data_IF_309660419655
#
_entry.id   IF_309660419655
#
_cell.length_a   1.000
_cell.length_b   1.000
_cell.length_c   1.000
_cell.angle_alpha   90.00
_cell.angle_beta   90.00
_cell.angle_gamma   90.00
#
_symmetry.space_group_name_H-M   'P 1'
#
loop_
_entity.id
_entity.type
_entity.pdbx_description
1 polymer ?
#
# COMPACT_ATOMS: atom_id res chain seq x y z
N UNK A 1 -25.60 0.57 13.98
CA UNK A 1 -24.80 -0.33 13.78
C UNK A 1 -23.55 0.01 12.95
N UNK A 2 -22.79 -0.10 13.75
CA UNK A 2 -21.37 0.65 12.66
C UNK A 2 -20.36 -0.40 12.49
N UNK A 3 -19.33 -0.26 11.31
CA UNK A 3 -18.59 -1.06 11.09
C UNK A 3 -16.98 0.00 11.16
N UNK A 4 -16.28 -1.52 12.32
CA UNK A 4 -14.72 -0.63 12.98
C UNK A 4 -14.07 -1.97 12.26
N UNK A 5 -13.22 -1.27 11.70
CA UNK A 5 -11.83 -1.61 10.83
C UNK A 5 -10.49 -1.43 11.91
N UNK A 6 -9.93 -2.54 12.57
CA UNK A 6 -8.87 -2.61 13.17
C UNK A 6 -7.85 -3.22 12.89
N UNK A 7 -6.58 -2.64 12.66
CA UNK A 7 -5.03 -3.55 12.84
C UNK A 7 -4.68 -4.12 14.18
N UNK A 8 -4.85 -5.14 13.78
CA UNK A 8 -4.46 -6.63 14.77
C UNK A 8 -2.42 -6.60 15.01
N UNK A 9 -2.36 -7.13 15.83
CA UNK A 9 -0.63 -7.21 16.61
C UNK A 9 0.37 -7.52 15.02
N UNK A 10 0.28 -8.52 13.66
CA UNK A 10 0.10 -8.86 12.65
C UNK A 10 0.02 -8.10 11.30
N UNK A 11 -0.54 -6.57 11.96
CA UNK A 11 -0.47 -5.58 10.98
C UNK A 11 1.13 -4.85 10.54
N UNK A 12 2.15 -5.09 12.03
CA UNK A 12 3.49 -4.74 11.64
C UNK A 12 4.20 -5.76 10.78
N UNK A 13 3.90 -6.86 10.31
CA UNK A 13 4.61 -7.71 9.65
C UNK A 13 4.62 -7.27 8.23
N UNK A 14 3.44 -6.41 7.92
CA UNK A 14 3.41 -5.99 6.57
C UNK A 14 4.41 -4.60 5.93
N UNK A 15 5.20 -4.40 6.96
CA UNK A 15 6.28 -3.71 6.76
C UNK A 15 6.90 -3.66 5.32
N UNK A 16 7.97 -2.80 4.90
CA UNK A 16 7.89 -1.10 5.61
C UNK A 16 6.71 -1.05 4.87
N UNK A 17 5.52 -1.78 4.31
CA UNK A 17 4.28 -0.81 3.89
C UNK A 17 3.58 0.14 4.67
N UNK A 18 3.31 -0.14 6.21
CA UNK A 18 2.97 -0.30 7.29
C UNK A 18 3.37 0.95 8.23
N UNK A 19 4.58 0.74 8.39
CA UNK A 19 5.67 1.73 8.86
C UNK A 19 4.72 3.15 9.36
N UNK A 20 4.67 3.59 8.09
CA UNK A 20 3.75 5.12 7.81
C UNK A 20 2.24 5.11 7.61
N UNK A 21 1.56 4.08 7.48
CA UNK A 21 0.05 4.14 7.52
C UNK A 21 -0.42 2.71 7.91
N UNK A 22 -1.87 2.99 8.20
CA UNK A 22 -2.54 1.88 8.63
C UNK A 22 -2.60 0.73 7.40
N UNK A 23 -2.50 -0.89 7.87
CA UNK A 23 -3.17 -1.29 6.90
C UNK A 23 -3.90 -1.73 6.29
N UNK A 24 -5.08 -0.84 6.73
CA UNK A 24 -5.99 -1.04 5.86
C UNK A 24 -6.34 0.46 4.58
N UNK A 25 -4.72 1.21 4.46
CA UNK A 25 -4.51 1.95 3.45
C UNK A 25 -4.03 1.72 2.47
N UNK A 26 -3.37 0.26 2.68
CA UNK A 26 -2.82 -0.30 1.49
C UNK A 26 -3.51 -0.20 0.16
N UNK A 27 -2.74 0.32 -0.63
CA UNK A 27 -3.31 -0.07 -2.20
C UNK A 27 -3.14 -1.97 -2.25
N UNK A 28 -4.15 -2.18 -2.90
CA UNK A 28 -4.44 -3.68 -4.03
C UNK A 28 -5.16 -3.12 -5.13
N UNK A 29 -4.84 -3.74 -6.28
CA UNK A 29 -5.56 -3.49 -6.74
C UNK A 29 -5.45 -1.85 -7.25
N UNK A 30 -7.26 -0.96 -7.39
CA UNK A 30 -7.25 -0.06 -7.72
C UNK A 30 -7.84 0.70 -6.15
N UNK A 31 -8.03 -0.06 -5.21
CA UNK A 31 -8.54 0.48 -4.19
C UNK A 31 -8.18 0.16 -2.83
N UNK A 32 -7.89 0.63 -1.61
CA UNK A 32 -7.86 0.44 -0.56
C UNK A 32 -8.93 0.08 0.26
N UNK A 33 -9.02 -0.20 1.31
CA UNK A 33 -10.07 -1.50 2.36
C UNK A 33 -11.13 -0.23 2.87
N UNK A 34 -10.55 0.56 2.99
CA UNK A 34 -10.96 2.12 3.72
C UNK A 34 -11.67 2.67 2.79
N UNK A 35 -11.29 2.84 1.47
CA UNK A 35 -12.58 3.35 0.36
C UNK A 35 -13.74 2.37 -0.42
N UNK A 36 -13.29 1.15 0.09
CA UNK A 36 -14.46 -0.08 -0.17
C UNK A 36 -15.69 -0.17 1.14
N UNK A 37 -15.09 0.30 2.72
CA UNK A 37 -15.97 -0.14 3.39
C UNK A 37 -17.39 0.78 3.57
N UNK A 38 -17.48 1.92 3.26
CA UNK A 38 -18.69 2.96 3.38
C UNK A 38 -19.58 1.89 2.03
N UNK A 39 -18.71 1.12 1.35
CA UNK A 39 -20.29 0.75 0.51
C UNK A 39 -21.26 -0.04 1.15
N UNK A 40 -21.00 -0.33 2.37
CA UNK A 40 -21.79 -1.23 3.59
C UNK A 40 -22.82 -0.83 3.64
N UNK A 41 -22.88 0.82 3.34
CA UNK A 41 -24.53 1.95 3.81
C UNK A 41 -24.11 2.12 5.56
N UNK A 42 -23.19 1.95 6.00
CA UNK A 42 -22.95 1.58 7.54
C UNK A 42 -21.84 2.46 7.95
N UNK A 43 -22.21 3.75 9.11
CA UNK A 43 -20.47 4.16 9.94
C UNK A 43 -19.71 2.82 9.60
N UNK A 44 -18.45 3.62 9.32
CA UNK A 44 -16.90 3.18 9.54
C UNK A 44 -16.24 4.05 10.20
N UNK A 45 -15.99 3.58 11.29
CA UNK A 45 -14.41 3.69 12.36
C UNK A 45 -13.12 2.76 11.70
N UNK A 46 -12.21 3.73 12.47
CA UNK A 46 -10.61 3.45 12.01
C UNK A 46 -10.14 2.87 13.42
N UNK A 47 -9.59 2.20 14.09
CA UNK A 47 -8.82 1.72 15.42
C UNK A 47 -7.53 1.17 14.57
N UNK A 48 -6.33 2.49 14.32
CA UNK A 48 -5.05 2.25 14.03
C UNK A 48 -4.37 2.13 15.51
N UNK A 49 -2.76 1.22 15.33
CA UNK A 49 -1.95 1.58 15.86
C UNK A 49 -1.19 3.23 16.23
N UNK A 50 -1.01 3.23 17.30
CA UNK A 50 -0.86 4.31 18.11
C UNK A 50 -0.41 5.50 17.06
N UNK A 51 0.95 5.28 17.04
CA UNK A 51 1.66 6.55 16.16
C UNK A 51 1.20 6.82 14.55
N UNK A 52 -0.37 6.08 14.40
CA UNK A 52 -0.68 6.09 13.33
C UNK A 52 -2.01 6.94 13.65
N UNK A 53 -2.52 7.17 14.58
CA UNK A 53 -3.75 7.72 15.28
C UNK A 53 -4.07 9.26 14.54
N UNK A 54 -2.85 9.87 15.22
CA UNK A 54 -2.64 11.75 14.81
C UNK A 54 -2.69 12.40 13.44
N UNK A 55 -1.83 11.29 12.28
CA UNK A 55 -1.89 11.29 11.12
C UNK A 55 -3.21 11.30 10.13
N UNK A 56 -3.74 10.00 10.79
CA UNK A 56 -5.51 9.24 10.57
C UNK A 56 -6.50 10.41 10.85
N UNK A 57 -6.45 10.87 11.84
CA UNK A 57 -7.57 11.77 12.28
C UNK A 57 -7.35 13.31 11.18
N UNK A 58 -5.95 13.39 10.98
CA UNK A 58 -5.94 15.02 10.42
C UNK A 58 -6.27 14.44 8.55
N UNK A 59 -6.04 13.00 7.92
CA UNK A 59 -6.16 12.53 7.13
C UNK A 59 -7.64 12.06 6.67
N UNK A 60 -8.21 11.20 7.46
CA UNK A 60 -9.33 11.13 7.46
C UNK A 60 -10.54 11.16 8.43
N UNK A 61 -10.73 12.52 8.93
CA UNK A 61 -11.83 12.69 9.64
C UNK A 61 -12.72 11.98 9.90
N UNK A 62 -13.49 11.43 8.67
CA UNK A 62 -14.46 10.33 8.46
C UNK A 62 -14.60 9.50 9.12
N UNK A 63 -13.41 8.82 9.17
CA UNK A 63 -13.20 7.73 9.87
C UNK A 63 -12.24 7.26 10.81
N UNK A 64 -11.98 8.55 11.50
CA UNK A 64 -10.94 8.67 12.61
C UNK A 64 -11.80 8.58 13.84
N UNK A 65 -13.02 9.13 13.71
CA UNK A 65 -13.51 9.10 15.28
C UNK A 65 -13.93 7.60 16.04
N UNK A 66 -13.85 7.59 17.65
CA UNK A 66 -13.75 6.70 18.23
C UNK A 66 -14.71 5.94 18.41
N UNK A 67 -14.73 4.83 18.74
CA UNK A 67 -15.59 3.64 19.28
C UNK A 67 -16.33 4.16 20.77
N UNK A 68 -17.01 5.32 20.46
CA UNK A 68 -18.08 5.80 21.51
C UNK A 68 -19.26 4.57 22.33
N UNK A 69 -18.81 3.89 23.24
CA UNK A 69 -19.61 2.93 24.16
C UNK A 69 -21.24 2.94 23.81
N UNK A 70 -21.43 2.79 22.27
CA UNK A 70 -22.79 2.60 21.87
C UNK A 70 -23.26 1.20 22.18
N UNK A 71 -24.65 0.73 22.48
CA UNK A 71 -25.13 -0.15 23.01
C UNK A 71 -25.36 -1.13 21.42
N UNK A 72 -25.30 -0.37 20.45
CA UNK A 72 -25.30 -0.98 19.03
C UNK A 72 -24.38 -2.34 18.79
N UNK A 73 -24.72 -3.02 17.39
CA UNK A 73 -24.03 -4.34 17.09
C UNK A 73 -23.45 -3.57 16.71
N UNK A 74 -21.87 -4.56 16.24
CA UNK A 74 -20.60 -3.69 15.81
C UNK A 74 -19.93 -4.64 14.58
N UNK A 75 -19.82 -4.58 13.60
CA UNK A 75 -19.01 -5.66 12.42
C UNK A 75 -17.61 -4.98 12.42
N UNK A 76 -16.25 -5.83 13.46
CA UNK A 76 -15.35 -5.80 13.66
C UNK A 76 -15.13 -6.35 12.04
N UNK A 77 -14.01 -5.52 11.27
CA UNK A 77 -13.19 -6.01 10.08
C UNK A 77 -11.88 -5.99 10.35
N UNK A 78 -10.99 -6.72 10.39
CA UNK A 78 -9.23 -6.99 10.10
C UNK A 78 -8.82 -5.91 9.04
N UNK A 79 -8.04 -5.11 9.61
CA UNK A 79 -7.38 -4.02 8.72
C UNK A 79 -6.34 -4.67 7.61
N UNK A 80 -5.88 -6.15 7.69
CA UNK A 80 -5.34 -6.62 6.95
C UNK A 80 -6.24 -7.22 5.66
N UNK A 81 -7.47 -6.97 5.40
CA UNK A 81 -8.07 -7.42 4.30
C UNK A 81 -8.15 -7.10 2.84
N UNK A 82 -7.98 -8.11 1.64
CA UNK A 82 -7.87 -8.05 0.68
C UNK A 82 -8.98 -6.63 0.55
N UNK A 83 -8.51 -5.67 -0.25
CA UNK A 83 -9.58 -4.45 -0.74
C UNK A 83 -10.17 -4.85 -2.16
N UNK A 84 -11.40 -6.20 -2.39
CA UNK A 84 -12.02 -5.98 -3.96
C UNK A 84 -13.60 -5.92 -3.22
N UNK A 85 -14.16 -5.86 -4.27
CA UNK A 85 -15.54 -5.88 -3.85
C UNK A 85 -16.05 -7.02 -3.55
N UNK A 86 -16.05 -8.22 -3.93
CA UNK A 86 -16.41 -9.32 -3.28
C UNK A 86 -16.20 -9.73 -1.89
N UNK A 87 -15.02 -8.82 -1.41
CA UNK A 87 -15.01 -9.56 -0.01
C UNK A 87 -15.95 -8.30 0.48
N UNK A 88 -16.14 -7.00 0.36
CA UNK A 88 -17.36 -6.18 0.88
C UNK A 88 -18.64 -6.73 0.46
N UNK A 89 -18.86 -7.48 -0.47
CA UNK A 89 -19.85 -8.27 -0.47
C UNK A 89 -20.37 -9.51 0.43
N UNK A 90 -19.34 -10.34 0.45
CA UNK A 90 -19.18 -11.26 1.59
C UNK A 90 -19.39 -10.60 3.03
N UNK A 91 -18.98 -9.42 3.44
CA UNK A 91 -19.32 -8.52 4.67
C UNK A 91 -20.79 -7.93 4.82
N UNK A 92 -21.43 -7.42 3.32
CA UNK A 92 -22.99 -7.48 3.31
C UNK A 92 -23.58 -8.34 3.88
N UNK A 93 -23.43 -9.64 3.62
CA UNK A 93 -23.47 -11.03 3.66
C UNK A 93 -23.74 -11.08 5.14
N UNK A 94 -23.01 -10.86 6.26
CA UNK A 94 -22.97 -10.76 7.49
C UNK A 94 -23.44 -10.32 7.77
N UNK A 95 -23.56 -8.94 8.04
CA UNK A 95 -24.47 -7.90 8.03
C UNK A 95 -26.17 -8.36 7.77
N UNK A 96 -26.51 -8.73 6.70
CA UNK A 96 -28.22 -8.91 6.53
C UNK A 96 -28.42 -9.92 7.30
N UNK A 97 -27.58 -11.01 7.32
CA UNK A 97 -27.66 -12.17 8.45
C UNK A 97 -28.35 -11.43 10.38
N UNK A 98 -27.79 -10.95 10.57
CA UNK A 98 -28.15 -10.13 11.94
C UNK A 98 -27.90 -10.61 12.77
N UNK A 99 -26.97 -11.73 13.00
CA UNK A 99 -27.00 -12.65 14.20
C UNK A 99 -25.61 -12.62 14.33
N UNK A 100 -24.68 -12.98 15.90
CA UNK A 100 -23.52 -12.54 16.21
C UNK A 100 -22.84 -13.36 15.39
N UNK A 101 -21.66 -13.61 14.86
CA UNK A 101 -20.78 -14.75 14.18
C UNK A 101 -19.66 -14.34 14.52
N UNK A 102 -18.52 -15.17 13.88
CA UNK A 102 -17.41 -14.71 13.85
C UNK A 102 -16.71 -15.67 12.38
N UNK A 103 -15.68 -15.19 11.58
CA UNK A 103 -15.19 -15.49 10.48
C UNK A 103 -13.33 -15.45 10.90
N UNK A 104 -12.67 -16.42 10.70
CA UNK A 104 -11.61 -16.28 10.73
C UNK A 104 -10.78 -17.22 9.45
N UNK A 105 -9.44 -16.71 9.29
CA UNK A 105 -8.50 -17.58 8.58
C UNK A 105 -7.72 -18.27 9.47
N UNK A 106 -7.68 -19.41 9.51
CA UNK A 106 -6.54 -19.73 10.58
C UNK A 106 -7.06 -19.54 11.62
N UNK A 107 -5.87 -19.35 12.30
CA UNK A 107 -5.81 -18.75 14.10
C UNK A 107 -6.73 -17.21 14.05
N UNK A 108 -6.16 -16.42 13.03
CA UNK A 108 -6.58 -15.10 12.64
C UNK A 108 -7.90 -14.50 12.74
N UNK A 109 -8.61 -13.47 13.24
CA UNK A 109 -10.25 -12.57 13.25
C UNK A 109 -10.08 -12.18 11.95
N UNK A 110 -10.92 -12.50 11.07
CA UNK A 110 -10.96 -11.54 9.65
C UNK A 110 -12.12 -10.86 10.06
N UNK A 111 -13.32 -11.28 10.40
CA UNK A 111 -14.20 -10.23 10.93
C UNK A 111 -15.30 -10.85 11.64
N UNK A 112 -15.62 -10.11 12.50
CA UNK A 112 -17.08 -10.49 13.79
C UNK A 112 -18.07 -9.65 13.80
N UNK A 113 -19.17 -10.07 13.99
CA UNK A 113 -20.32 -9.59 14.19
C UNK A 113 -20.77 -9.67 15.73
N UNK A 114 -20.86 -8.72 16.36
CA UNK A 114 -20.96 -8.21 18.05
C UNK A 114 -22.28 -8.15 18.15
N UNK A 115 -22.68 -8.84 18.79
CA UNK A 115 -24.15 -8.51 19.73
C UNK A 115 -23.95 -7.31 19.82
N UNK A 116 -25.51 -6.65 20.09
CA UNK A 116 -25.98 -5.42 20.85
C UNK A 116 -25.65 -5.61 21.91
N UNK A 117 -24.76 -4.51 22.81
CA UNK A 117 -24.11 -4.27 24.24
C UNK A 117 -23.04 -5.08 24.44
N UNK A 118 -22.24 -5.32 23.49
CA UNK A 118 -21.01 -5.65 23.16
C UNK A 118 -20.05 -4.55 24.11
N UNK A 119 -19.22 -4.75 25.09
CA UNK A 119 -18.61 -3.70 25.68
C UNK A 119 -17.14 -3.22 24.88
N UNK A 120 -17.23 -2.61 24.41
CA UNK A 120 -16.19 -2.31 22.70
C UNK A 120 -14.61 -2.15 23.76
N UNK A 121 -13.72 -2.13 23.49
CA UNK A 121 -12.31 -1.62 23.86
C UNK A 121 -12.41 0.00 23.81
N UNK A 122 -11.74 0.79 24.27
CA UNK A 122 -11.11 2.08 24.31
C UNK A 122 -10.38 1.99 22.88
N UNK A 123 -10.71 3.10 22.34
CA UNK A 123 -9.44 3.76 20.82
C UNK A 123 -7.96 3.50 20.98
N UNK A 124 -7.65 3.48 22.32
CA UNK A 124 -6.29 3.43 22.78
C UNK A 124 -5.96 1.93 23.00
N UNK A 125 -6.56 1.22 23.16
CA UNK A 125 -6.49 -0.28 23.18
C UNK A 125 -5.51 -0.63 21.93
N UNK A 126 -4.85 -1.60 22.65
CA UNK A 126 -3.75 -2.34 21.25
C UNK A 126 -4.71 -3.19 20.58
N UNK A 127 -4.61 -3.55 19.12
CA UNK A 127 -4.96 -4.45 18.64
C UNK A 127 -5.63 -5.97 18.97
N UNK A 128 -5.02 -6.43 19.63
CA UNK A 128 -5.18 -7.78 20.25
C UNK A 128 -6.23 -7.56 21.39
N UNK A 129 -7.14 -6.79 21.69
CA UNK A 129 -7.99 -6.63 22.55
C UNK A 129 -9.00 -6.76 21.62
N UNK A 130 -9.18 -6.69 20.84
CA UNK A 130 -10.30 -6.74 19.58
C UNK A 130 -10.86 -8.14 18.98
N UNK A 131 -8.99 -8.81 19.00
CA UNK A 131 -9.47 -9.97 18.61
C UNK A 131 -9.93 -10.81 20.18
N UNK A 132 -9.48 -10.51 20.83
CA UNK A 132 -9.63 -11.05 22.57
C UNK A 132 -11.40 -10.90 22.58
N UNK A 133 -11.74 -9.62 22.26
CA UNK A 133 -13.31 -9.47 22.29
C UNK A 133 -14.44 -10.53 21.80
N UNK A 134 -13.68 -10.72 20.52
CA UNK A 134 -14.59 -11.53 19.42
C UNK A 134 -14.37 -12.72 20.20
N UNK A 135 -13.12 -13.28 20.80
CA UNK A 135 -12.95 -14.24 21.48
C UNK A 135 -13.45 -14.44 22.34
N UNK A 136 -13.61 -13.92 23.21
CA UNK A 136 -14.38 -14.01 24.54
C UNK A 136 -16.18 -14.21 24.55
N UNK A 137 -16.45 -13.54 23.53
CA UNK A 137 -18.22 -13.45 22.86
C UNK A 137 -18.21 -14.57 22.48
N UNK A 138 -19.24 -14.95 22.78
CA UNK A 138 -19.57 -17.00 22.36
C UNK A 138 -20.69 -16.44 20.91
N UNK A 139 -19.75 -16.24 20.17
CA UNK A 139 -20.07 -16.15 18.37
C UNK A 139 -19.71 -17.36 17.72
N UNK A 140 -20.91 -17.50 17.26
CA UNK A 140 -21.19 -18.59 15.98
C UNK A 140 -20.00 -18.60 14.99
N UNK A 141 -19.25 -19.59 14.36
CA UNK A 141 -18.64 -20.02 13.30
C UNK A 141 -19.66 -19.49 11.97
N UNK A 142 -18.88 -19.25 11.05
CA UNK A 142 -19.51 -18.37 9.86
C UNK A 142 -18.44 -19.00 8.63
N UNK A 143 -18.68 -20.05 7.91
CA UNK A 143 -17.80 -20.35 6.75
C UNK A 143 -17.84 -19.39 5.52
N UNK A 144 -16.95 -18.62 5.73
CA UNK A 144 -16.76 -17.65 4.46
C UNK A 144 -15.55 -17.48 4.23
N UNK A 145 -14.76 -17.29 2.93
CA UNK A 145 -13.56 -17.08 2.53
C UNK A 145 -13.35 -15.00 2.85
N UNK A 146 -12.43 -15.21 3.73
CA UNK A 146 -12.10 -13.72 3.94
C UNK A 146 -10.72 -13.69 3.86
N UNK A 147 -9.84 -13.18 2.54
CA UNK A 147 -8.30 -12.99 2.54
C UNK A 147 -7.45 -12.05 3.06
N UNK A 148 -6.73 -12.45 3.89
CA UNK A 148 -5.90 -11.71 4.84
C UNK A 148 -4.41 -11.44 4.20
N UNK A 149 -3.98 -10.55 4.07
CA UNK A 149 -2.24 -10.64 3.76
C UNK A 149 -1.49 -10.93 5.30
N UNK A 150 -0.57 -11.37 5.24
CA UNK A 150 0.14 -12.09 6.20
C UNK A 150 1.49 -11.68 5.92
N UNK A 151 1.86 -11.22 4.58
CA UNK A 151 3.51 -10.62 4.05
C UNK A 151 3.37 -9.55 2.95
N UNK A 152 4.23 -8.88 3.41
CA UNK A 152 3.96 -7.53 1.96
C UNK A 152 3.89 -8.28 0.94
N UNK A 153 4.73 -9.49 0.50
CA UNK A 153 4.24 -10.08 -1.05
C UNK A 153 3.08 -10.53 -1.51
N UNK A 154 2.43 -11.09 -0.32
CA UNK A 154 0.97 -10.98 -0.76
C UNK A 154 0.03 -10.12 -1.29
N UNK A 155 0.61 -8.68 -1.04
CA UNK A 155 -0.59 -7.28 -2.07
C UNK A 155 0.27 -7.58 -3.40
N UNK A 156 1.16 -8.20 -3.35
CA UNK A 156 1.96 -8.32 -5.07
C UNK A 156 1.07 -9.43 -5.57
N UNK A 157 0.77 -10.59 -4.91
CA UNK A 157 0.18 -12.02 -5.23
C UNK A 157 -1.36 -11.30 -5.66
N UNK A 158 -1.54 -11.03 -4.89
CA UNK A 158 -3.69 -10.63 -5.00
C UNK A 158 -3.39 -9.46 -6.11
N UNK A 159 -2.14 -8.84 -6.54
CA UNK A 159 -2.79 -7.31 -7.27
C UNK A 159 -3.16 -7.52 -8.47
N UNK A 160 -3.13 -8.69 -9.88
CA UNK A 160 -3.15 -8.65 -10.69
C UNK A 160 -4.76 -9.39 -10.96
N UNK A 161 -5.34 -10.06 -10.18
CA UNK A 161 -6.67 -10.45 -9.73
C UNK A 161 -8.23 -9.31 -9.09
N UNK A 162 -6.71 -8.59 -8.08
CA UNK A 162 -7.60 -7.63 -7.12
C UNK A 162 -7.84 -6.35 -8.64
N UNK A 163 -6.83 -5.99 -9.33
CA UNK A 163 -7.04 -5.15 -10.10
C UNK A 163 -8.13 -5.08 -11.13
N UNK A 164 -8.03 -6.52 -11.44
CA UNK A 164 -9.30 -6.96 -12.50
C UNK A 164 -10.55 -6.69 -12.16
N UNK A 165 -11.10 -6.65 -11.17
CA UNK A 165 -11.88 -7.25 -10.24
C UNK A 165 -12.52 -5.25 -10.16
N UNK A 166 -11.46 -4.98 -9.40
CA UNK A 166 -11.79 -3.42 -9.09
C UNK A 166 -12.12 -2.47 -10.15
N UNK A 167 -11.38 -2.81 -11.58
CA UNK A 167 -11.52 -1.87 -12.53
C UNK A 167 -13.10 -1.98 -13.29
N UNK A 168 -13.72 -3.79 -13.09
CA UNK A 168 -15.48 -3.71 -13.61
C UNK A 168 -15.54 -2.82 -12.88
N UNK A 169 -15.61 -3.00 -11.42
CA UNK A 169 -16.71 -2.11 -10.30
C UNK A 169 -16.22 -1.14 -11.00
N UNK A 170 -15.00 -0.10 -10.94
CA UNK A 170 -15.12 1.23 -11.25
C UNK A 170 -16.02 1.90 -12.72
N UNK A 171 -15.66 0.44 -13.90
CA UNK A 171 -16.40 1.37 -14.97
C UNK A 171 -17.95 1.22 -15.05
N UNK A 172 -18.54 -0.11 -13.86
CA UNK A 172 -20.02 -0.25 -13.90
C UNK A 172 -20.68 1.22 -13.00
N UNK A 173 -19.72 1.49 -12.15
CA UNK A 173 -20.16 3.20 -11.46
C UNK A 173 -19.92 4.10 -12.32
N UNK A 174 -19.99 4.43 -13.59
CA UNK A 174 -19.83 5.03 -14.31
C UNK A 174 -18.68 6.16 -13.89
N UNK A 175 -18.94 7.72 -15.33
CA UNK A 175 -17.92 8.54 -14.47
C UNK A 175 -16.96 8.76 -15.73
N UNK A 176 -16.46 7.70 -16.89
CA UNK A 176 -15.59 7.59 -17.40
C UNK A 176 -16.47 7.86 -19.07
N UNK A 177 -15.41 7.97 -19.69
CA UNK A 177 -15.88 8.11 -21.55
C UNK A 177 -14.84 7.28 -21.74
N UNK A 178 -14.84 6.12 -22.92
CA UNK A 178 -14.33 5.77 -23.59
C UNK A 178 -14.08 6.13 -24.73
N UNK A 179 -12.58 6.33 -25.05
CA UNK A 179 -11.90 6.98 -26.41
C UNK A 179 -11.02 6.32 -26.93
N UNK A 180 -11.36 5.06 -27.11
CA UNK A 180 -10.41 3.56 -27.43
C UNK A 180 -11.06 2.50 -27.26
N UNK A 181 -10.88 1.50 -27.56
CA UNK A 181 -11.26 0.22 -27.27
C UNK A 181 -10.31 -0.04 -25.85
N UNK A 182 -11.71 -0.23 -25.15
CA UNK A 182 -11.47 -0.43 -23.86
C UNK A 182 -9.84 0.61 -22.67
N UNK A 183 -10.16 1.81 -23.42
CA UNK A 183 -9.24 2.70 -22.82
C UNK A 183 -10.51 3.87 -21.97
N UNK A 184 -10.87 4.30 -20.89
CA UNK A 184 -11.89 5.27 -20.13
C UNK A 184 -10.75 6.26 -19.61
N UNK A 185 -11.35 7.54 -19.85
CA UNK A 185 -11.06 8.90 -19.65
C UNK A 185 -12.00 8.97 -18.03
N UNK A 186 -11.64 9.84 -17.03
CA UNK A 186 -12.34 10.17 -16.68
C UNK A 186 -12.51 12.04 -16.55
N UNK A 187 -13.28 12.98 -15.93
CA UNK A 187 -12.66 14.43 -16.62
C UNK A 187 -11.77 14.99 -16.23
N UNK A 188 -11.08 15.65 -16.97
CA UNK A 188 -9.81 16.30 -18.03
C UNK A 188 -8.79 15.49 -18.01
N UNK A 189 -8.99 14.08 -18.29
CA UNK A 189 -7.98 13.07 -17.98
C UNK A 189 -7.70 13.40 -20.37
N UNK A 190 -6.25 13.06 -20.44
CA UNK A 190 -5.87 13.67 -21.18
C UNK A 190 -4.80 12.34 -22.10
N UNK A 191 -5.07 12.07 -23.57
CA UNK A 191 -3.86 11.05 -24.14
C UNK A 191 -3.01 12.49 -25.06
N UNK A 192 -1.84 12.26 -24.36
CA UNK A 192 -0.76 12.85 -25.51
C UNK A 192 -0.63 12.32 -27.36
N UNK A 193 -0.28 13.04 -27.90
CA UNK A 193 -0.05 12.49 -29.37
C UNK A 193 0.73 11.19 -29.06
N UNK A 194 0.75 9.77 -30.39
CA UNK A 194 0.82 8.79 -30.49
C UNK A 194 1.23 8.01 -29.85
N UNK A 195 0.10 8.27 -28.73
CA UNK A 195 -0.24 7.02 -27.55
C UNK A 195 -0.28 5.84 -27.89
N UNK A 196 0.27 5.00 -27.48
CA UNK A 196 -0.16 3.37 -28.16
C UNK A 196 -0.86 2.96 -27.00
N UNK A 197 -2.22 1.94 -27.14
CA UNK A 197 -2.40 1.00 -26.07
C UNK A 197 -2.89 0.00 -26.69
N UNK A 198 -2.89 -1.21 -25.79
CA UNK A 198 -3.45 -2.68 -26.05
C UNK A 198 -4.58 -2.78 -24.68
N UNK A 199 -5.26 -3.51 -24.95
CA UNK A 199 -6.44 -3.28 -24.10
C UNK A 199 -6.74 -5.38 -24.13
N UNK A 200 -6.14 -6.05 -25.05
CA UNK A 200 -6.33 -7.30 -24.98
C UNK A 200 -6.13 -8.11 -23.86
N UNK A 201 -5.46 -7.72 -23.00
CA UNK A 201 -5.54 -8.19 -21.15
C UNK A 201 -6.42 -7.63 -20.58
N UNK A 202 -7.14 -6.44 -20.71
CA UNK A 202 -7.96 -5.63 -19.58
C UNK A 202 -7.50 -4.20 -19.61
N UNK A 203 -9.10 -3.17 -19.26
CA UNK A 203 -9.27 -1.73 -19.40
C UNK A 203 -7.97 -1.17 -19.01
N UNK A 204 -7.49 0.17 -19.81
CA UNK A 204 -6.76 1.25 -19.66
C UNK A 204 -7.91 1.66 -18.50
N UNK A 205 -8.21 2.74 -17.37
CA UNK A 205 -8.75 3.74 -16.57
C UNK A 205 -7.75 4.62 -15.77
N UNK A 206 -7.65 5.41 -16.47
CA UNK A 206 -7.35 7.18 -16.24
C UNK A 206 -8.33 7.82 -15.77
N UNK A 207 -7.53 8.53 -14.08
CA UNK A 207 -9.33 9.28 -13.54
C UNK A 207 -8.87 10.64 -13.81
N UNK A 208 -9.61 11.59 -13.02
CA UNK A 208 -9.48 12.86 -13.18
C UNK A 208 -8.01 13.54 -13.32
N UNK A 209 -7.65 14.59 -14.00
CA UNK A 209 -6.95 15.20 -14.66
C UNK A 209 -5.86 14.29 -15.05
N UNK A 210 -5.62 13.49 -14.67
CA UNK A 210 -4.67 12.25 -16.02
C UNK A 210 -4.30 12.93 -16.85
N UNK A 211 -2.36 12.76 -16.97
CA UNK A 211 -1.93 13.31 -18.33
C UNK A 211 -0.81 12.62 -18.86
N UNK A 212 -1.43 11.20 -20.05
CA UNK A 212 -0.54 10.43 -20.80
C UNK A 212 0.48 11.45 -21.74
N UNK A 213 1.53 11.62 -21.54
CA UNK A 213 2.86 12.38 -22.06
C UNK A 213 2.74 11.96 -24.12
N UNK A 214 3.37 12.21 -25.00
CA UNK A 214 3.33 11.81 -26.56
C UNK A 214 4.68 10.70 -26.02
N UNK A 215 4.74 9.52 -27.44
CA UNK A 215 4.50 8.40 -27.13
C UNK A 215 4.46 7.41 -26.57
N UNK A 216 3.54 7.39 -25.43
CA UNK A 216 3.40 6.54 -24.35
C UNK A 216 2.95 4.98 -24.88
N UNK A 217 3.68 3.97 -24.50
CA UNK A 217 2.53 2.52 -24.28
C UNK A 217 1.93 2.23 -22.66
N UNK A 218 0.70 1.77 -23.02
CA UNK A 218 -0.35 1.25 -22.28
C UNK A 218 -0.91 0.24 -22.25
N UNK A 219 0.00 -1.11 -21.57
CA UNK A 219 -1.39 -2.05 -21.81
C UNK A 219 -1.44 -2.92 -20.74
N UNK A 220 -2.69 -2.70 -20.57
CA UNK A 220 -3.75 -2.95 -19.58
C UNK A 220 -3.86 -4.63 -19.19
N UNK A 221 -4.41 -5.11 -17.76
CA UNK A 221 -5.62 -3.84 -17.18
C UNK A 221 -4.62 -2.86 -16.63
N UNK A 222 -4.27 -1.16 -16.76
CA UNK A 222 -3.94 -0.52 -15.89
C UNK A 222 -4.80 0.55 -15.13
N UNK A 223 -4.57 1.02 -14.30
CA UNK A 223 -5.55 2.09 -13.33
C UNK A 223 -4.15 3.24 -13.37
N UNK A 224 -4.42 4.37 -13.75
CA UNK A 224 -3.98 5.70 -12.63
C UNK A 224 -4.69 6.96 -12.48
N UNK A 225 -4.39 7.06 -11.14
CA UNK A 225 -4.82 7.99 -10.27
C UNK A 225 -4.88 9.42 -10.59
N UNK A 226 -6.26 9.97 -9.60
CA UNK A 226 -6.07 11.55 -9.88
C UNK A 226 -5.00 12.26 -10.03
N UNK A 227 -4.58 12.99 -11.30
CA UNK A 227 -3.86 13.85 -11.28
C UNK A 227 -2.40 13.79 -11.69
N UNK A 228 -1.97 12.15 -11.72
CA UNK A 228 -0.87 11.34 -11.96
C UNK A 228 -0.42 12.11 -13.66
N UNK A 229 0.85 12.18 -13.50
CA UNK A 229 1.78 12.37 -15.03
C UNK A 229 2.44 11.41 -15.77
N UNK A 230 1.93 10.42 -16.39
CA UNK A 230 2.67 9.41 -17.62
C UNK A 230 4.03 10.53 -18.72
N UNK A 231 4.80 10.11 -17.93
CA UNK A 231 6.15 11.06 -19.06
C UNK A 231 6.12 10.48 -20.56
N UNK A 232 6.61 11.33 -21.01
CA UNK A 232 6.64 10.95 -22.38
C UNK A 232 7.97 9.64 -22.71
N UNK A 233 7.45 8.84 -23.71
CA UNK A 233 8.16 7.41 -23.66
C UNK A 233 8.02 6.59 -22.42
N UNK A 234 6.91 6.96 -22.07
CA UNK A 234 6.72 5.34 -20.25
C UNK A 234 5.94 4.53 -21.30
N UNK A 235 6.39 3.36 -20.34
CA UNK A 235 5.26 2.01 -20.90
C UNK A 235 5.07 1.36 -19.44
N UNK A 236 4.06 1.24 -19.51
CA UNK A 236 2.96 1.24 -18.51
C UNK A 236 2.10 -0.04 -18.58
N UNK A 237 2.42 -1.29 -18.23
CA UNK A 237 2.13 -2.32 -18.74
C UNK A 237 1.72 -3.37 -17.72
N UNK A 238 0.83 -4.39 -18.16
CA UNK A 238 0.34 -6.03 -17.31
C UNK A 238 0.24 -5.75 -16.10
N UNK A 239 -0.99 -5.15 -15.24
CA UNK A 239 -1.13 -4.34 -13.98
C UNK A 239 -0.92 -3.90 -13.36
N UNK A 240 -0.77 -2.76 -14.02
CA UNK A 240 -0.35 -1.73 -12.84
C UNK A 240 -1.27 -0.74 -11.86
N UNK A 241 -1.16 -0.63 -10.92
CA UNK A 241 -1.92 0.71 -10.45
C UNK A 241 -0.91 1.92 -9.93
N UNK A 242 -1.39 3.40 -10.64
CA UNK A 242 -1.09 4.23 -9.89
C UNK A 242 -1.68 4.97 -9.06
N UNK A 243 -1.55 5.56 -7.55
CA UNK A 243 -2.16 5.94 -7.27
C UNK A 243 -1.76 7.97 -7.47
N UNK A 244 -2.35 8.52 -6.69
CA UNK A 244 -2.79 10.15 -6.96
C UNK A 244 -1.61 10.69 -7.00
N UNK A 245 -1.28 11.94 -7.78
CA UNK A 245 -0.12 12.78 -8.35
C UNK A 245 1.20 12.14 -8.58
N UNK A 246 1.20 11.28 -9.00
CA UNK A 246 2.62 10.71 -9.09
C UNK A 246 2.95 10.95 -10.66
N UNK A 247 4.55 10.97 -10.62
CA UNK A 247 5.26 10.94 -12.32
C UNK A 247 5.63 10.16 -12.53
N UNK A 248 5.60 9.14 -13.55
CA UNK A 248 5.96 8.23 -14.02
C UNK A 248 6.20 7.98 -15.44
N UNK A 249 7.58 7.24 -15.40
CA UNK A 249 8.28 7.28 -17.02
C UNK A 249 9.02 6.13 -16.84
N UNK A 250 9.94 5.91 -18.18
CA UNK A 250 10.69 4.81 -18.42
C UNK A 250 9.51 3.27 -17.87
N UNK A 251 9.97 2.33 -17.79
CA UNK A 251 9.15 1.36 -18.09
C UNK A 251 8.90 0.46 -16.48
N UNK A 252 7.31 0.41 -16.59
CA UNK A 252 6.09 -0.05 -15.09
C UNK A 252 5.86 -1.15 -15.71
N UNK A 253 5.51 -2.38 -15.18
CA UNK A 253 4.91 -3.76 -15.45
C UNK A 253 4.57 -4.49 -14.13
N UNK A 254 3.41 -4.70 -13.98
CA UNK A 254 2.86 -5.34 -12.56
C UNK A 254 2.96 -4.83 -11.72
N UNK A 255 3.25 -3.68 -11.39
CA UNK A 255 3.36 -2.97 -9.97
C UNK A 255 1.99 -2.16 -9.26
N UNK A 256 2.65 -1.61 -8.10
CA UNK A 256 1.69 -0.57 -7.35
C UNK A 256 2.19 0.59 -7.04
N UNK A 257 2.30 1.54 -7.32
CA UNK A 257 3.25 2.79 -6.80
C UNK A 257 1.98 3.73 -6.22
N UNK A 258 2.36 4.08 -4.39
CA UNK A 258 1.35 5.07 -3.99
C UNK A 258 1.50 6.22 -4.29
N UNK A 259 0.62 7.29 -3.94
CA UNK A 259 0.88 8.76 -3.87
C UNK A 259 1.89 9.18 -4.18
N UNK A 260 2.07 10.54 -4.65
CA UNK A 260 2.98 11.12 -4.63
C UNK A 260 4.49 10.95 -4.72
N UNK A 261 4.79 9.72 -5.87
CA UNK A 261 5.60 9.16 -5.61
C UNK A 261 6.23 9.64 -6.70
N UNK A 262 7.58 9.44 -7.03
CA UNK A 262 8.33 9.97 -8.09
C UNK A 262 8.99 8.87 -9.04
N UNK A 263 8.92 8.01 -10.56
CA UNK A 263 9.65 7.50 -11.01
C UNK A 263 9.78 7.99 -12.08
N UNK A 264 9.72 9.13 -12.42
CA UNK A 264 10.01 9.90 -13.42
C UNK A 264 11.15 9.68 -14.73
N UNK A 265 12.02 9.07 -14.93
CA UNK A 265 12.98 9.03 -15.58
C UNK A 265 12.62 7.24 -16.22
N UNK A 266 13.61 6.60 -16.68
CA UNK A 266 14.48 5.84 -17.35
C UNK A 266 14.77 5.08 -16.07
N UNK A 267 14.52 3.51 -16.39
CA UNK A 267 14.74 2.25 -15.67
C UNK A 267 13.53 1.50 -15.34
N UNK A 268 13.07 0.20 -15.61
CA UNK A 268 12.40 -0.87 -15.30
C UNK A 268 12.49 -0.98 -13.60
N UNK A 269 10.89 -0.75 -13.70
CA UNK A 269 10.66 -1.01 -12.46
C UNK A 269 9.07 -2.26 -12.53
N UNK A 270 9.39 -3.51 -12.25
CA UNK A 270 8.76 -4.73 -12.02
C UNK A 270 7.91 -5.14 -11.37
N UNK A 271 6.61 -5.70 -10.72
CA UNK A 271 6.40 -6.65 -9.56
C UNK A 271 6.61 -6.20 -8.32
N UNK A 272 6.83 -4.95 -8.48
CA UNK A 272 7.12 -4.09 -7.02
C UNK A 272 5.87 -3.49 -6.45
N UNK A 273 6.17 -3.20 -5.04
CA UNK A 273 5.74 -2.01 -4.38
C UNK A 273 6.28 -0.64 -3.82
N UNK A 274 5.39 -0.01 -4.53
CA UNK A 274 6.30 1.73 -3.93
C UNK A 274 5.20 2.39 -3.18
N UNK A 275 5.73 2.48 -1.55
CA UNK A 275 5.62 3.44 -1.22
C UNK A 275 4.87 4.81 -1.77
N UNK A 276 4.43 5.78 -0.36
CA UNK A 276 4.28 6.95 -0.94
C UNK A 276 5.54 8.41 -0.50
N UNK A 277 5.39 9.06 -1.02
CA UNK A 277 6.38 10.27 -1.40
C UNK A 277 7.97 9.52 -1.69
N UNK A 278 8.13 8.48 -2.49
CA UNK A 278 9.65 7.98 -2.82
C UNK A 278 9.83 8.23 -3.91
N UNK A 279 10.83 8.89 -4.15
CA UNK A 279 11.49 9.29 -5.45
C UNK A 279 12.91 8.25 -5.93
N UNK A 280 12.51 8.13 -7.08
CA UNK A 280 13.70 6.96 -7.71
C UNK A 280 14.31 8.05 -8.57
N UNK A 281 15.76 7.51 -8.34
CA UNK A 281 16.69 8.53 -9.18
C UNK A 281 16.55 8.05 -10.41
N UNK A 282 17.19 8.63 -11.74
CA UNK A 282 17.42 8.34 -13.24
C UNK A 282 17.80 6.98 -13.01
N UNK A 283 17.75 5.84 -14.06
CA UNK A 283 18.67 4.57 -14.18
C UNK A 283 18.28 3.93 -12.77
N UNK A 284 17.05 4.21 -12.19
CA UNK A 284 16.92 3.37 -10.92
C UNK A 284 16.13 2.20 -11.37
N UNK A 285 16.56 0.50 -11.36
CA UNK A 285 16.19 -0.63 -11.80
C UNK A 285 16.05 -1.70 -11.11
N UNK A 286 15.11 -2.57 -11.00
CA UNK A 286 15.10 -3.50 -10.04
C UNK A 286 14.90 -4.43 -11.01
N UNK A 287 15.16 -6.04 -10.17
CA UNK A 287 15.01 -7.41 -10.93
C UNK A 287 14.16 -7.76 -10.24
N UNK A 288 13.57 -8.35 -10.95
CA UNK A 288 12.46 -9.36 -10.35
C UNK A 288 11.69 -10.78 -10.85
N UNK A 289 13.10 -11.29 -11.81
CA UNK A 289 13.51 -12.39 -11.76
C UNK A 289 14.66 -12.77 -11.23
N UNK A 290 14.77 -14.27 -10.70
CA UNK A 290 16.13 -14.47 -10.38
C UNK A 290 16.78 -15.23 -11.70
N UNK A 291 18.22 -15.06 -11.73
CA UNK A 291 19.08 -15.67 -13.06
C UNK A 291 18.88 -17.15 -13.18
N UNK A 292 18.15 -17.66 -11.95
CA UNK A 292 18.05 -19.40 -11.80
C UNK A 292 16.48 -19.62 -12.67
N UNK A 293 15.91 -18.38 -12.73
CA UNK A 293 14.19 -18.92 -13.01
C UNK A 293 13.45 -19.58 -11.88
N UNK A 294 13.70 -19.60 -10.90
CA UNK A 294 13.14 -20.21 -9.56
C UNK A 294 12.28 -19.15 -8.77
N UNK A 295 11.28 -19.57 -8.02
CA UNK A 295 10.47 -18.89 -7.29
C UNK A 295 10.97 -18.19 -6.13
N UNK A 296 10.79 -16.75 -5.99
CA UNK A 296 11.28 -15.86 -5.36
C UNK A 296 10.94 -16.13 -3.77
N UNK A 297 12.33 -16.05 -2.78
CA UNK A 297 12.21 -15.72 -1.45
C UNK A 297 12.81 -14.57 -1.08
N UNK A 298 11.67 -14.16 0.03
CA UNK A 298 11.62 -12.69 0.55
C UNK A 298 12.49 -12.88 1.99
N UNK A 299 13.15 -11.96 2.77
CA UNK A 299 13.41 -12.10 4.21
C UNK A 299 12.73 -10.81 4.86
N UNK A 300 12.19 -11.34 6.13
CA UNK A 300 11.51 -10.55 6.98
C UNK A 300 11.51 -10.87 8.52
N UNK A 301 12.05 -9.73 9.16
CA UNK A 301 13.05 -9.94 10.26
C UNK A 301 13.92 -10.90 10.64
N UNK A 302 14.59 -11.11 9.53
CA UNK A 302 15.75 -12.49 9.47
C UNK A 302 15.18 -13.60 9.10
N UNK A 303 14.30 -13.87 8.38
CA UNK A 303 13.60 -15.16 8.30
C UNK A 303 13.26 -14.93 7.02
N UNK A 304 13.81 -16.21 6.26
CA UNK A 304 13.73 -16.20 5.01
C UNK A 304 12.18 -17.32 4.72
N UNK A 305 11.24 -16.23 3.78
CA UNK A 305 9.91 -16.34 3.44
C UNK A 305 9.66 -16.77 2.02
N UNK A 306 9.10 -18.60 1.87
CA UNK A 306 8.72 -18.57 0.15
C UNK A 306 7.79 -17.92 0.01
N UNK A 307 7.71 -16.57 -1.54
CA UNK A 307 6.64 -16.35 -1.85
C UNK A 307 5.84 -17.50 -2.72
N UNK A 308 6.37 -18.26 -3.05
CA UNK A 308 5.77 -19.42 -4.20
C UNK A 308 5.55 -18.90 -5.64
N UNK A 309 6.04 -17.58 -5.66
CA UNK A 309 6.32 -16.52 -7.01
C UNK A 309 7.24 -16.53 -7.70
N UNK A 310 7.24 -16.49 -9.18
CA UNK A 310 8.45 -16.64 -9.50
C UNK A 310 9.20 -15.23 -10.09
N UNK A 311 7.88 -14.10 -10.20
CA UNK A 311 8.36 -12.61 -10.56
C UNK A 311 8.15 -11.79 -9.05
N UNK A 312 9.11 -11.42 -8.29
CA UNK A 312 8.75 -10.13 -7.17
C UNK A 312 10.20 -9.13 -7.01
N UNK A 313 9.59 -8.23 -7.67
CA UNK A 313 10.28 -7.29 -7.31
C UNK A 313 11.14 -6.87 -6.22
N UNK A 314 11.08 -5.35 -6.06
CA UNK A 314 11.16 -5.01 -4.63
C UNK A 314 9.97 -4.45 -3.79
N UNK A 315 10.04 -4.24 -2.54
CA UNK A 315 8.82 -3.57 -1.49
C UNK A 315 9.40 -2.44 -0.66
N UNK A 316 9.25 -1.30 -1.27
CA UNK A 316 10.19 -0.23 -1.15
C UNK A 316 8.47 0.74 -0.04
N UNK A 317 9.44 1.31 1.00
CA UNK A 317 8.69 2.21 2.51
C UNK A 317 8.49 3.44 1.85
N UNK A 318 7.68 4.03 2.59
CA UNK A 318 7.32 5.56 2.33
C UNK A 318 8.23 6.43 2.33
N UNK A 319 8.41 7.95 1.96
CA UNK A 319 9.65 8.62 1.51
C UNK A 319 11.15 8.30 1.32
N UNK A 320 11.40 6.84 1.35
CA UNK A 320 12.35 6.05 0.45
C UNK A 320 13.12 6.79 -1.03
N UNK A 321 14.19 6.79 -0.97
CA UNK A 321 14.91 7.81 -1.91
C UNK A 321 16.15 6.91 -2.79
N UNK A 322 16.11 6.74 -4.02
CA UNK A 322 17.30 5.95 -4.77
C UNK A 322 17.96 7.27 -5.59
N UNK A 323 19.31 7.11 -5.66
CA UNK A 323 20.10 8.50 -6.13
C UNK A 323 20.26 7.35 -7.71
N UNK A 324 20.82 7.98 -8.93
CA UNK A 324 20.95 7.64 -9.90
C UNK A 324 21.55 6.17 -10.25
N UNK A 325 21.31 5.45 -11.36
CA UNK A 325 21.98 4.15 -11.40
C UNK A 325 21.73 3.31 -10.28
N UNK A 326 20.59 3.46 -9.20
CA UNK A 326 21.03 2.75 -8.79
C UNK A 326 19.82 1.42 -8.74
N UNK A 327 20.77 0.09 -8.57
CA UNK A 327 20.49 -1.19 -9.20
C UNK A 327 19.74 -2.19 -7.91
N UNK A 328 18.69 -2.49 -7.91
CA UNK A 328 17.83 -3.55 -6.69
C UNK A 328 17.47 -4.55 -7.55
N UNK A 329 17.69 -5.97 -6.50
CA UNK A 329 18.25 -7.27 -6.69
C UNK A 329 16.66 -8.08 -6.46
N UNK A 330 15.87 -8.65 -7.28
CA UNK A 330 15.03 -9.84 -7.33
C UNK A 330 14.25 -9.99 -5.43
N UNK A 331 13.34 -9.50 -4.81
CA UNK A 331 13.07 -9.81 -3.61
C UNK A 331 13.41 -9.12 -2.28
N UNK A 332 14.14 -7.38 -2.85
CA UNK A 332 14.70 -6.93 -1.77
C UNK A 332 13.47 -5.89 -1.49
N UNK A 333 13.38 -5.56 0.57
CA UNK A 333 12.90 -4.37 0.62
C UNK A 333 13.59 -2.96 0.86
N UNK A 334 13.17 -2.02 0.78
CA UNK A 334 13.82 -0.95 1.03
C UNK A 334 12.87 -0.36 2.23
N UNK A 335 13.55 -0.27 3.52
CA UNK A 335 13.17 0.36 4.35
C UNK A 335 12.40 1.95 4.18
N UNK A 336 11.74 2.60 4.96
CA UNK A 336 11.08 3.93 5.24
C UNK A 336 11.89 4.85 5.30
N UNK A 337 11.94 6.10 4.92
CA UNK A 337 12.47 7.36 5.20
C UNK A 337 14.37 6.92 4.67
N UNK A 338 14.73 5.56 3.74
CA UNK A 338 15.87 5.43 3.18
C UNK A 338 16.23 6.19 2.03
N UNK A 339 17.79 6.49 2.09
CA UNK A 339 18.60 6.86 0.94
C UNK A 339 19.40 6.13 0.52
N UNK A 340 19.39 5.50 -0.79
CA UNK A 340 19.77 4.41 -1.17
C UNK A 340 20.59 4.81 -2.63
N UNK A 341 22.05 4.70 -2.84
CA UNK A 341 22.80 4.65 -3.51
C UNK A 341 23.36 3.40 -4.06
N UNK A 342 23.49 2.96 -5.58
CA UNK A 342 24.73 1.32 -6.25
C UNK A 342 23.54 0.97 -5.81
N UNK A 343 24.39 -0.86 -6.18
CA UNK A 343 23.79 -2.03 -5.62
C UNK A 343 23.08 -2.25 -4.62
N UNK A 344 21.75 -3.00 -4.55
CA UNK A 344 21.04 -3.43 -3.09
C UNK A 344 20.63 -4.85 -3.68
N UNK A 345 21.67 -5.51 -2.75
CA UNK A 345 21.75 -6.89 -2.35
C UNK A 345 21.38 -7.43 -1.53
N UNK A 346 20.97 -6.24 -0.23
CA UNK A 346 20.40 -7.16 0.60
C UNK A 346 19.20 -6.12 1.50
N UNK A 347 18.40 -6.41 2.02
CA UNK A 347 17.45 -5.85 2.53
C UNK A 347 18.11 -4.30 3.06
N UNK A 348 17.50 -2.94 2.59
CA UNK A 348 17.73 -1.88 3.14
C UNK A 348 16.93 -1.15 4.63
N UNK A 349 17.62 -1.36 5.68
CA UNK A 349 16.62 -0.62 7.01
C UNK A 349 16.34 0.95 6.92
N UNK A 350 15.43 0.81 7.74
CA UNK A 350 14.59 2.32 7.36
C UNK A 350 15.67 3.09 7.91
N UNK A 351 15.45 4.62 7.39
CA UNK A 351 16.11 5.89 8.37
C UNK A 351 17.62 5.90 8.32
N UNK A 352 18.15 5.29 7.07
CA UNK A 352 19.97 4.95 6.82
C UNK A 352 20.14 5.62 5.32
N UNK A 353 21.56 6.30 5.48
CA UNK A 353 22.55 6.15 3.94
C UNK A 353 22.77 4.96 3.21
N UNK A 354 22.39 4.05 2.62
CA UNK A 354 23.02 3.28 2.13
C UNK A 354 23.56 2.99 1.28
N UNK A 355 24.66 2.65 0.97
CA UNK A 355 25.94 2.88 0.28
C UNK A 355 27.13 1.65 0.24
N UNK A 356 26.37 0.78 0.31
CA UNK A 356 26.87 -0.50 1.06
C UNK A 356 28.02 -1.37 -0.07
N UNK A 357 27.25 -1.18 -1.45
CA UNK A 357 28.44 -0.77 -2.48
C UNK A 357 29.73 0.31 -2.68
N UNK A 358 29.66 0.75 -1.85
CA UNK A 358 30.80 2.06 -1.53
C UNK A 358 31.26 2.20 -0.38
N UNK A 359 31.05 0.32 0.08
CA UNK A 359 31.89 0.51 1.95
C UNK A 359 31.15 1.16 3.09
N UNK A 360 29.70 1.92 2.39
CA UNK A 360 29.03 2.69 3.66
C UNK A 360 27.87 2.04 3.91
N UNK A 361 27.14 2.23 4.93
CA UNK A 361 26.00 2.47 5.33
C UNK A 361 25.87 3.56 6.82
N UNK A 362 25.28 4.22 7.14
CA UNK A 362 25.10 5.32 8.21
C UNK A 362 23.73 5.42 8.21
N UNK A 363 23.36 5.69 9.60
CA UNK A 363 22.24 6.33 9.96
C UNK A 363 21.83 7.63 9.46
N UNK A 364 20.99 7.85 9.19
CA UNK A 364 20.26 9.18 8.75
C UNK A 364 19.41 9.56 9.61
N UNK A 365 20.27 10.94 10.41
CA UNK A 365 19.50 11.45 11.16
C UNK A 365 18.44 12.18 11.00
N UNK A 366 17.06 11.65 12.46
CA UNK A 366 15.88 12.45 12.48
C UNK A 366 15.52 14.13 11.63
N UNK A 367 16.55 14.50 11.96
CA UNK A 367 16.20 16.24 11.20
C UNK A 367 16.28 16.01 10.10
N UNK A 368 17.39 15.50 9.51
CA UNK A 368 17.50 15.93 8.36
C UNK A 368 15.95 15.32 7.91
N UNK A 369 15.34 14.04 7.82
CA UNK A 369 14.54 12.99 7.27
C UNK A 369 13.21 14.82 7.65
N UNK A 370 12.99 15.24 8.87
CA UNK A 370 12.02 16.08 9.17
C UNK A 370 11.75 17.14 7.74
N UNK A 371 13.40 18.04 7.90
CA UNK A 371 13.24 19.35 6.99
C UNK A 371 13.56 18.75 5.67
N UNK A 372 13.48 17.43 5.07
CA UNK A 372 13.45 16.92 4.11
C UNK A 372 11.89 16.77 3.69
N UNK A 373 11.53 15.95 4.80
CA UNK A 373 9.96 15.81 4.01
C UNK A 373 9.29 17.06 3.74
N UNK A 374 9.63 18.12 4.73
CA UNK A 374 9.75 19.62 4.64
C UNK A 374 9.26 20.41 2.95
N UNK A 375 10.66 19.94 3.07
CA UNK A 375 11.06 20.25 1.38
C UNK A 375 10.24 19.63 0.04
N UNK A 376 10.08 18.04 0.26
CA UNK A 376 9.18 17.28 -0.27
C UNK A 376 7.89 17.84 -0.45
N UNK A 377 6.70 18.05 0.54
CA UNK A 377 5.94 18.71 0.80
C UNK A 377 5.47 20.24 0.09
N UNK A 378 6.39 21.33 0.69
CA UNK A 378 6.36 22.42 -0.13
C UNK A 378 6.45 22.41 -1.54
N UNK A 379 7.14 21.03 -2.23
CA UNK A 379 7.15 21.36 -3.87
C UNK A 379 5.49 20.70 -4.23
N UNK A 380 5.13 19.97 -3.80
CA UNK A 380 3.71 19.65 -4.16
C UNK A 380 2.44 20.47 -3.51
N UNK A 381 2.73 21.85 -2.80
CA UNK A 381 1.97 22.61 -1.93
C UNK A 381 1.26 21.78 -1.16
N UNK A 382 1.86 20.97 0.03
CA UNK A 382 1.39 20.40 0.69
C UNK A 382 1.68 21.04 2.51
N UNK A 383 0.93 21.32 3.02
CA UNK A 383 1.78 21.56 4.27
C UNK A 383 2.42 20.67 5.01
N UNK A 384 3.71 20.71 5.78
CA UNK A 384 3.78 19.75 6.83
C UNK A 384 3.29 20.00 7.74
N UNK A 385 2.10 19.47 8.82
CA UNK A 385 1.59 19.05 9.77
C UNK A 385 2.45 18.88 11.06
N UNK A 386 2.21 19.30 12.21
CA UNK A 386 2.83 18.86 13.91
C UNK A 386 2.42 16.85 13.87
N UNK A 387 1.66 16.48 13.43
CA UNK A 387 1.52 15.38 13.48
C UNK A 387 1.98 14.21 12.32
N UNK A 388 2.60 15.23 11.26
CA UNK A 388 3.71 14.30 10.05
C UNK A 388 5.19 14.60 10.73
N UNK A 389 5.24 15.52 11.28
CA UNK A 389 6.38 15.41 12.24
C UNK A 389 6.81 14.79 13.26
N UNK A 390 5.51 13.86 14.26
CA UNK A 390 5.57 13.21 15.35
C UNK A 390 5.61 11.83 14.49
N UNK A 391 4.89 11.68 13.46
CA UNK A 391 4.90 10.16 12.89
C UNK A 391 6.41 10.05 12.62
N UNK A 392 6.83 10.97 11.83
CA UNK A 392 8.49 10.64 11.45
C UNK A 392 9.41 10.59 12.57
N UNK A 393 8.88 10.67 13.86
CA UNK A 393 9.15 10.20 14.84
C UNK A 393 9.24 8.73 15.49
N UNK A 394 8.19 8.99 15.32
CA UNK A 394 7.26 7.38 15.94
C UNK A 394 8.04 6.40 14.60
N UNK A 395 8.13 6.44 13.61
CA UNK A 395 8.61 5.67 12.51
C UNK A 395 10.40 5.65 13.04
N UNK A 396 10.74 6.69 13.12
CA UNK A 396 12.50 6.27 13.59
C UNK A 396 12.57 5.82 14.74
N UNK A 397 11.97 5.47 15.92
CA UNK A 397 12.08 4.43 17.32
C UNK A 397 11.54 3.70 16.96
N UNK A 398 10.38 3.22 16.30
CA UNK A 398 9.89 2.31 15.52
C UNK A 398 10.81 1.46 15.07
N UNK A 399 11.66 1.39 14.39
CA UNK A 399 12.57 1.17 13.57
C UNK A 399 14.31 0.87 13.96
N UNK A 400 14.28 1.62 14.88
CA UNK A 400 15.54 1.48 15.95
C UNK A 400 15.87 0.35 15.57
N UNK A 401 15.48 -0.74 15.67
CA UNK A 401 16.32 -2.16 15.84
C UNK A 401 16.73 -2.44 14.42
N UNK A 402 16.40 -2.02 13.33
CA UNK A 402 16.78 -2.29 11.87
C UNK A 402 18.59 -1.61 11.93
N UNK A 403 18.56 -0.47 12.72
CA UNK A 403 19.79 0.40 12.23
C UNK A 403 21.01 -0.21 12.91
N UNK A 404 20.68 -1.40 13.84
CA UNK A 404 22.21 -2.03 14.53
C UNK A 404 23.23 -2.35 13.54
N UNK A 405 23.04 -2.56 12.01
CA UNK A 405 23.93 -3.32 11.15
C UNK A 405 24.88 -1.45 10.97
N UNK A 406 23.89 -0.50 10.73
CA UNK A 406 24.71 1.20 10.61
C UNK A 406 25.63 1.30 11.81
N UNK A 407 25.91 0.76 12.39
CA UNK A 407 26.69 1.18 13.67
C UNK A 407 28.23 0.61 13.56
N UNK A 408 28.12 -0.41 12.67
CA UNK A 408 29.50 -1.16 12.12
C UNK A 408 30.14 -0.74 10.65
N UNK A 409 31.26 0.16 10.60
CA UNK A 409 31.58 0.35 8.94
C UNK A 409 32.08 -1.06 9.03
N UNK A 410 31.71 -1.00 7.21
CA UNK A 410 31.45 -2.10 6.88
C UNK A 410 33.15 -2.36 5.80
N UNK A 411 34.07 -2.96 6.53
CA UNK A 411 35.62 -3.38 6.09
C UNK A 411 35.21 -3.96 5.11
N UNK A 412 35.72 -3.64 3.68
CA UNK A 412 35.90 -3.71 2.74
C UNK A 412 37.10 -5.24 2.53
#
# INVERSE_FOLDING_TARGET
>A
MTVIVFEDDLAGRLAPMTIGKPAFEIRCGSYRLVELLPRLGRPVKAVARPHLRAVLRADRPDVASGANGRRESVLLVNARMLPVVSVVERLRGILQRGRPAVVRRGEWLAAAMLPAGAVLPDDEAPGNRWERLAHESDLEPHEIELPLFEYPHDVLRHHPAALAENLADRLSGGGYREVADGVFLATGATLGEYVVTDTGEGPIVLEENVRIGPYCYLKGPVHVGPGTRVIEHGAIKDSVALGHTCKIGGEVEASIIEPYTNKQHHGFLGHSYVGSWVNLGAGTCNSDLKNTYGTVRMEYDGHEVPTGMQFVGCIIGDYAKTAINTSIFTGRTIGACSMVYGFVTTNVPSFVNYARSFGQVTELPLQVQIATQARMFQRRNVPQRPCDEQLLRDMYELTRHERRIASKPLVL
#
